data_IF_948871693432
#
_entry.id   IF_948871693432
#
_cell.length_a   1.000
_cell.length_b   1.000
_cell.length_c   1.000
_cell.angle_alpha   90.00
_cell.angle_beta   90.00
_cell.angle_gamma   90.00
#
_symmetry.space_group_name_H-M   'P 1'
#
loop_
_entity.id
_entity.type
_entity.pdbx_description
1 polymer ?
#
# COMPACT_ATOMS: atom_id res chain seq x y z
N UNK A 1 -10.59 14.87 8.07
CA UNK A 1 -9.99 13.32 7.69
C UNK A 1 -8.15 13.74 7.30
N UNK A 2 -7.71 12.73 8.15
CA UNK A 2 -6.65 12.55 7.97
C UNK A 2 -5.79 11.20 7.08
N UNK A 3 -5.53 11.35 5.79
CA UNK A 3 -4.60 10.14 5.13
C UNK A 3 -3.23 9.98 5.75
N UNK A 4 -2.73 8.74 6.41
CA UNK A 4 -1.36 8.34 7.22
C UNK A 4 -0.83 7.77 6.75
N UNK A 5 0.19 7.74 6.57
CA UNK A 5 1.50 6.70 6.09
C UNK A 5 1.47 6.17 7.26
N UNK A 6 1.05 5.09 7.49
CA UNK A 6 1.23 4.30 9.08
C UNK A 6 2.62 3.46 8.90
N UNK A 7 2.47 3.30 10.16
CA UNK A 7 3.93 2.15 10.81
C UNK A 7 4.25 0.65 10.30
N UNK A 8 5.56 0.44 9.74
CA UNK A 8 5.82 -0.89 8.71
C UNK A 8 5.50 -1.98 10.14
N UNK A 9 5.26 -1.50 11.37
CA UNK A 9 4.78 -2.48 12.54
C UNK A 9 3.56 -2.49 13.25
N UNK A 10 3.29 -3.95 12.92
CA UNK A 10 2.12 -4.16 12.97
C UNK A 10 1.31 -3.41 14.43
N UNK A 11 1.87 -3.68 15.74
CA UNK A 11 1.91 -2.97 16.92
C UNK A 11 1.81 -1.57 17.15
N UNK A 12 2.49 -0.46 16.17
CA UNK A 12 2.29 0.74 16.10
C UNK A 12 1.39 1.13 15.41
N UNK A 13 1.04 0.49 14.40
CA UNK A 13 -0.41 0.43 13.47
C UNK A 13 -1.48 0.32 14.46
N UNK A 14 -1.96 -0.98 15.22
CA UNK A 14 -2.59 -0.78 16.54
C UNK A 14 -2.62 0.25 17.23
N UNK A 15 -1.66 0.90 17.41
CA UNK A 15 -1.74 1.73 18.66
C UNK A 15 -1.88 3.43 18.18
N UNK A 16 -1.89 3.69 17.01
CA UNK A 16 -2.52 4.36 15.77
C UNK A 16 -3.71 4.51 15.47
N UNK A 17 -4.32 3.50 15.72
CA UNK A 17 -6.06 3.14 15.38
C UNK A 17 -6.62 3.16 16.33
N UNK A 18 -5.78 2.37 17.34
CA UNK A 18 -6.90 2.21 18.63
C UNK A 18 -6.81 3.73 19.58
N UNK A 19 -5.82 4.69 19.58
CA UNK A 19 -5.83 6.16 20.15
C UNK A 19 -6.92 6.41 19.18
N UNK A 20 -7.16 6.85 17.78
CA UNK A 20 -7.87 7.66 16.55
C UNK A 20 -9.04 7.34 17.66
N UNK A 21 -9.62 6.08 17.45
CA UNK A 21 -10.47 5.30 17.72
C UNK A 21 -11.21 6.04 18.87
N UNK A 22 -10.28 5.87 20.06
CA UNK A 22 -10.81 6.68 21.59
C UNK A 22 -10.88 7.95 21.30
N UNK A 23 -10.46 8.52 20.18
CA UNK A 23 -10.06 10.19 20.65
C UNK A 23 -11.65 10.54 19.78
N UNK A 24 -12.33 9.81 18.87
CA UNK A 24 -13.17 9.78 17.95
C UNK A 24 -12.67 10.52 16.86
N UNK A 25 -11.50 10.41 16.36
CA UNK A 25 -11.19 11.30 15.22
C UNK A 25 -11.16 10.08 14.16
N UNK A 26 -11.44 10.65 12.20
CA UNK A 26 -11.42 10.40 11.18
C UNK A 26 -10.11 10.16 10.63
N UNK A 27 -9.95 8.88 10.49
CA UNK A 27 -8.99 8.60 9.79
C UNK A 27 -8.56 7.86 8.63
N UNK A 28 -8.20 7.43 7.55
CA UNK A 28 -7.32 6.69 6.23
C UNK A 28 -6.27 6.02 6.93
N UNK A 29 -5.88 5.11 7.25
CA UNK A 29 -4.44 4.56 7.52
C UNK A 29 -3.94 3.47 7.17
N UNK A 30 -3.08 2.87 6.86
CA UNK A 30 -2.36 1.57 6.74
C UNK A 30 -0.93 1.44 7.03
N UNK A 31 -0.57 0.22 7.08
CA UNK A 31 0.33 -0.46 7.40
C UNK A 31 1.29 -0.07 6.53
N UNK A 32 2.50 0.59 6.45
CA UNK A 32 3.30 0.49 5.23
C UNK A 32 3.81 -0.69 5.16
N UNK A 33 4.03 -0.95 3.56
CA UNK A 33 4.15 -1.88 3.09
C UNK A 33 5.89 -2.34 2.10
N UNK A 34 6.63 -2.90 2.37
CA UNK A 34 8.08 -3.00 1.67
C UNK A 34 8.51 -4.67 1.98
N UNK A 35 8.37 -5.30 1.00
CA UNK A 35 9.01 -6.44 0.25
C UNK A 35 10.54 -6.55 -0.47
N UNK A 36 10.77 -5.43 -0.85
CA UNK A 36 12.33 -5.46 -1.07
C UNK A 36 12.70 -3.66 -0.78
N UNK A 37 14.18 -4.07 -1.28
CA UNK A 37 14.54 -2.68 -0.64
C UNK A 37 16.01 -2.65 -0.20
N UNK A 38 16.85 -1.77 0.06
CA UNK A 38 18.40 -1.42 0.15
C UNK A 38 18.18 -2.53 1.38
N UNK A 39 20.25 -2.62 1.92
CA UNK A 39 20.15 -3.19 3.04
C UNK A 39 19.92 -2.00 4.29
N UNK A 40 19.91 -1.13 3.89
CA UNK A 40 19.43 0.06 5.26
C UNK A 40 17.80 0.30 5.06
N UNK A 41 17.04 -0.51 4.70
CA UNK A 41 15.73 -0.86 5.13
C UNK A 41 15.72 -1.95 5.40
N UNK A 42 16.44 -3.00 5.89
CA UNK A 42 16.47 -4.43 6.53
C UNK A 42 15.80 -4.52 7.20
N UNK A 43 15.18 -3.92 8.16
CA UNK A 43 14.78 -4.30 9.23
C UNK A 43 13.27 -3.46 8.88
N UNK A 44 12.21 -3.15 7.89
CA UNK A 44 10.93 -2.78 7.22
C UNK A 44 10.86 -3.74 6.59
N UNK A 45 11.64 -4.56 5.47
CA UNK A 45 11.37 -5.08 4.89
C UNK A 45 10.51 -6.98 5.44
N UNK A 46 9.14 -6.85 4.84
CA UNK A 46 8.67 -8.15 5.20
C UNK A 46 8.69 -9.27 4.21
N UNK A 47 8.14 -10.62 4.19
CA UNK A 47 7.50 -11.62 3.23
C UNK A 47 6.44 -11.14 2.55
N UNK A 48 6.37 -11.58 0.96
CA UNK A 48 5.12 -11.32 0.58
C UNK A 48 3.97 -11.58 1.56
N UNK A 49 4.03 -13.29 1.67
CA UNK A 49 3.15 -13.96 2.85
C UNK A 49 2.70 -12.79 3.64
N UNK A 50 3.70 -12.32 4.86
CA UNK A 50 3.29 -11.50 5.89
C UNK A 50 2.90 -10.39 5.07
N UNK A 51 3.22 -9.61 4.07
CA UNK A 51 2.34 -8.51 3.70
C UNK A 51 1.26 -8.85 3.36
N UNK A 52 0.42 -10.04 2.65
CA UNK A 52 -0.34 -10.04 2.78
C UNK A 52 -1.79 -10.25 3.65
N UNK A 53 -0.71 -11.45 4.45
CA UNK A 53 -1.33 -11.51 5.78
C UNK A 53 -1.78 -10.44 6.62
N UNK A 54 -1.24 -9.90 7.15
CA UNK A 54 -0.78 -8.85 7.98
C UNK A 54 -1.89 -7.28 7.37
N UNK A 55 -1.85 -6.94 6.00
CA UNK A 55 -3.26 -6.55 5.46
C UNK A 55 -4.12 -6.54 5.69
N UNK A 56 -4.31 -8.17 5.60
CA UNK A 56 -5.72 -8.35 5.66
C UNK A 56 -6.25 -8.30 7.25
N UNK A 57 -5.41 -8.83 7.73
CA UNK A 57 -5.72 -8.97 9.22
C UNK A 57 -6.30 -7.76 10.01
N UNK A 58 -4.95 -6.22 9.37
CA UNK A 58 -5.79 -4.99 9.38
C UNK A 58 -6.94 -4.83 8.89
N UNK A 59 -7.27 -4.85 7.81
CA UNK A 59 -8.89 -4.59 6.88
C UNK A 59 -9.76 -5.26 8.64
N UNK A 60 -9.76 -6.73 8.23
CA UNK A 60 -10.75 -7.10 9.24
C UNK A 60 -10.59 -6.61 10.54
N UNK A 61 -9.45 -5.88 11.41
CA UNK A 61 -9.69 -5.80 12.72
C UNK A 61 -10.03 -4.52 12.54
N UNK A 62 -9.90 -3.46 11.35
CA UNK A 62 -9.66 -1.94 12.30
C UNK A 62 -10.74 -1.13 10.85
N UNK A 63 -10.91 -1.66 9.89
CA UNK A 63 -11.79 -0.85 8.60
C UNK A 63 -13.37 -1.08 9.05
N UNK A 64 -14.07 0.31 9.53
CA UNK A 64 -15.10 0.59 9.74
C UNK A 64 -15.64 0.02 11.39
N UNK A 65 -14.36 -0.30 12.04
CA UNK A 65 -14.67 -0.93 13.37
C UNK A 65 -15.23 -0.19 14.22
N UNK A 66 -15.34 1.03 14.24
CA UNK A 66 -15.65 1.81 14.90
C UNK A 66 -17.32 1.87 14.98
N UNK A 67 -18.24 1.40 13.84
CA UNK A 67 -19.46 2.02 13.35
C UNK A 67 -19.69 0.76 13.17
N UNK A 68 -19.38 -0.17 12.05
CA UNK A 68 -19.96 -1.07 11.30
C UNK A 68 -20.27 -0.87 9.89
N UNK A 69 -20.53 0.17 9.41
CA UNK A 69 -21.01 0.85 8.40
C UNK A 69 -19.94 1.69 7.64
N UNK A 70 -19.00 1.38 6.98
CA UNK A 70 -18.35 2.61 5.73
C UNK A 70 -18.70 3.51 5.61
N UNK A 71 -20.00 3.95 5.55
CA UNK A 71 -20.72 4.70 4.77
C UNK A 71 -20.92 6.34 6.71
N UNK A 72 -20.45 5.64 7.48
CA UNK A 72 -20.98 6.33 8.84
C UNK A 72 -19.34 6.31 10.25
N UNK A 73 -18.70 5.23 8.90
CA UNK A 73 -17.29 5.10 9.81
C UNK A 73 -16.37 6.07 9.88
N UNK A 74 -15.94 6.42 11.05
CA UNK A 74 -14.45 7.30 10.95
C UNK A 74 -13.21 6.25 10.86
N UNK A 75 -12.80 4.98 10.83
CA UNK A 75 -11.75 4.49 10.83
C UNK A 75 -11.66 3.59 9.47
N UNK A 76 -10.76 4.04 8.71
CA UNK A 76 -10.59 3.42 7.28
C UNK A 76 -9.63 2.80 7.17
N UNK A 77 -9.24 1.93 6.49
CA UNK A 77 -8.25 1.27 6.29
C UNK A 77 -7.71 1.08 5.15
N UNK A 78 -6.20 1.33 4.51
CA UNK A 78 -5.61 1.49 3.14
C UNK A 78 -4.61 0.51 2.99
N UNK A 79 -4.63 -0.10 1.67
CA UNK A 79 -3.56 -1.19 1.55
C UNK A 79 -2.26 -0.21 0.95
N UNK A 80 -1.08 -0.13 1.78
CA UNK A 80 -0.09 0.79 1.56
C UNK A 80 1.22 0.09 1.37
N UNK A 81 1.35 -0.06 0.01
CA UNK A 81 3.04 -0.46 -0.56
C UNK A 81 3.40 1.23 -0.55
N UNK A 82 4.50 1.41 0.01
CA UNK A 82 5.63 2.35 0.16
C UNK A 82 5.87 3.35 -1.21
N UNK A 83 6.34 2.28 -2.44
CA UNK A 83 6.17 2.69 -3.76
C UNK A 83 6.46 1.64 -4.51
N UNK A 84 6.62 2.31 -5.67
CA UNK A 84 6.69 0.58 -6.50
C UNK A 84 8.36 0.23 -6.35
N UNK A 85 9.28 0.62 -5.95
CA UNK A 85 10.44 0.32 -6.24
C UNK A 85 10.34 -0.72 -4.66
N UNK A 86 9.96 -0.35 -3.74
CA UNK A 86 9.71 -1.23 -2.24
C UNK A 86 8.70 -2.25 -2.41
N UNK A 87 8.64 -3.03 -3.38
CA UNK A 87 7.79 -3.96 -3.73
C UNK A 87 8.16 -4.90 -4.70
N UNK A 88 7.94 -6.05 -5.39
CA UNK A 88 8.17 -7.24 -6.92
C UNK A 88 7.29 -6.84 -7.18
N UNK A 89 6.69 -7.12 -8.34
CA UNK A 89 5.99 -6.55 -9.33
C UNK A 89 4.50 -8.02 -8.81
N UNK A 90 5.48 -9.11 -8.61
CA UNK A 90 4.43 -10.51 -7.68
C UNK A 90 3.59 -9.47 -6.21
N UNK A 91 4.27 -9.10 -5.38
CA UNK A 91 3.71 -8.25 -4.63
C UNK A 91 2.60 -7.16 -4.79
N UNK A 92 3.21 -6.32 -6.32
CA UNK A 92 2.07 -5.43 -6.82
C UNK A 92 0.81 -6.51 -6.86
N UNK A 93 1.41 -7.29 -7.66
CA UNK A 93 -0.33 -8.15 -8.34
C UNK A 93 -1.25 -8.68 -7.13
N UNK A 94 -0.29 -9.05 -6.19
CA UNK A 94 -0.68 -9.93 -5.13
C UNK A 94 -2.02 -8.90 -4.31
N UNK A 95 -1.46 -7.61 -3.80
CA UNK A 95 -1.77 -6.47 -3.42
C UNK A 95 -3.30 -6.26 -4.55
N UNK A 96 -3.08 -5.87 -5.31
CA UNK A 96 -4.40 -5.82 -6.30
C UNK A 96 -5.43 -6.65 -6.20
N UNK A 97 -4.70 -8.23 -6.33
CA UNK A 97 -5.96 -9.21 -6.25
C UNK A 97 -6.40 -9.13 -4.78
N UNK A 98 -5.73 -8.49 -3.70
CA UNK A 98 -6.23 -8.56 -2.36
C UNK A 98 -7.25 -7.32 -2.45
N UNK A 99 -6.94 -6.03 -3.09
CA UNK A 99 -7.98 -4.66 -3.46
C UNK A 99 -8.72 -5.41 -3.68
N UNK A 100 -8.95 -5.48 -4.99
CA UNK A 100 -10.22 -6.47 -5.47
C UNK A 100 -11.03 -7.30 -4.38
N UNK A 101 -10.36 -7.83 -3.70
CA UNK A 101 -11.13 -8.44 -3.06
C UNK A 101 -11.85 -7.86 -1.71
N UNK A 102 -11.44 -6.71 -1.62
CA UNK A 102 -11.63 -5.92 -0.37
C UNK A 102 -12.42 -4.14 -1.09
N UNK A 103 -12.31 -4.10 -2.27
CA UNK A 103 -12.52 -2.40 -2.71
C UNK A 103 -14.14 -2.51 -2.65
N UNK A 104 -14.66 -2.99 -2.92
CA UNK A 104 -16.77 -3.07 -2.49
C UNK A 104 -16.77 -2.74 -1.37
N UNK A 105 -15.86 -2.75 -0.15
CA UNK A 105 -15.95 -2.61 1.30
C UNK A 105 -15.50 -1.45 1.74
N UNK A 106 -15.19 -0.26 0.37
CA UNK A 106 -14.60 1.04 0.51
C UNK A 106 -13.34 0.93 1.37
N UNK A 107 -12.56 -0.19 1.39
CA UNK A 107 -10.95 0.05 1.56
C UNK A 107 -10.03 0.87 0.51
N UNK A 108 -8.78 1.70 0.99
CA UNK A 108 -8.56 2.57 0.06
C UNK A 108 -7.18 1.90 -0.26
N UNK A 109 -6.72 2.42 -1.23
CA UNK A 109 -5.10 2.40 -1.57
C UNK A 109 -4.34 3.62 -1.75
N UNK A 110 -3.03 3.76 -1.01
CA UNK A 110 -2.65 5.09 -0.66
C UNK A 110 -0.79 4.29 -1.20
N UNK A 111 -0.51 5.38 -1.92
CA UNK A 111 1.41 5.28 -2.07
C UNK A 111 1.80 6.16 -3.27
N UNK A 112 3.56 6.42 -3.17
CA UNK A 112 3.72 7.55 -3.50
C UNK A 112 3.86 7.36 -4.82
N UNK A 113 3.49 8.40 -5.66
CA UNK A 113 3.84 8.49 -7.07
C UNK A 113 4.74 9.94 -7.57
N UNK A 114 5.45 9.85 -8.77
CA UNK A 114 6.54 10.52 -9.57
C UNK A 114 6.68 11.59 -8.43
N UNK A 115 7.18 11.34 -7.35
CA UNK A 115 7.79 12.58 -6.72
C UNK A 115 9.12 12.48 -6.53
N UNK A 116 10.00 12.44 -7.77
CA UNK A 116 11.46 12.86 -7.71
C UNK A 116 11.71 12.22 -9.01
N UNK A 117 11.74 13.11 -10.50
CA UNK A 117 11.57 13.45 -11.37
C UNK A 117 13.26 13.39 -12.06
N UNK A 118 14.50 12.89 -11.07
CA UNK A 118 15.89 13.67 -11.89
C UNK A 118 16.01 12.48 -13.07
N UNK A 119 16.54 12.95 -14.04
CA UNK A 119 17.18 12.24 -15.22
C UNK A 119 18.60 11.22 -14.96
N UNK A 120 18.69 9.92 -14.95
CA UNK A 120 19.02 8.68 -14.77
C UNK A 120 19.63 8.10 -13.31
N UNK A 121 18.73 9.24 -12.17
CA UNK A 121 19.06 9.02 -10.50
C UNK A 121 17.81 9.18 -10.15
N UNK A 122 16.96 9.48 -10.75
CA UNK A 122 15.33 9.48 -9.85
C UNK A 122 14.78 8.49 -9.36
N UNK A 123 13.25 8.80 -9.29
CA UNK A 123 12.45 7.63 -8.40
C UNK A 123 12.25 7.41 -9.53
N UNK A 124 11.87 8.55 -10.58
CA UNK A 124 10.88 7.64 -11.57
C UNK A 124 11.55 7.16 -12.92
N UNK A 125 12.48 7.29 -13.26
CA UNK A 125 13.78 6.53 -14.27
C UNK A 125 14.40 4.94 -13.36
N UNK A 126 14.08 5.60 -12.32
CA UNK A 126 14.33 3.67 -11.63
C UNK A 126 13.49 3.03 -11.61
N UNK A 127 12.29 3.47 -11.47
CA UNK A 127 10.80 2.76 -11.77
C UNK A 127 10.76 2.30 -13.18
N UNK A 128 10.97 3.32 -14.38
CA UNK A 128 10.60 2.67 -15.69
C UNK A 128 12.18 1.83 -15.82
N UNK A 129 12.83 2.15 -15.65
CA UNK A 129 13.80 1.08 -16.04
C UNK A 129 14.20 -0.27 -15.05
N UNK A 130 13.38 -0.47 -13.80
CA UNK A 130 13.44 -1.29 -12.87
C UNK A 130 12.23 -2.67 -14.02
N UNK A 131 11.15 -1.64 -14.17
CA UNK A 131 10.14 -3.02 -14.40
C UNK A 131 9.86 -2.81 -15.88
N UNK A 132 10.49 -1.97 -16.76
CA UNK A 132 10.02 -1.85 -18.26
C UNK A 132 9.00 -1.69 -18.61
N UNK A 133 8.88 -0.50 -17.79
CA UNK A 133 6.94 0.56 -18.09
C UNK A 133 7.61 1.66 -18.70
N UNK A 134 6.59 2.47 -19.39
CA UNK A 134 6.74 3.63 -19.81
C UNK A 134 6.74 4.98 -19.33
N UNK A 135 5.32 4.63 -17.88
CA UNK A 135 5.04 4.93 -16.98
C UNK A 135 5.26 4.88 -15.58
N UNK A 136 5.65 5.89 -14.29
CA UNK A 136 5.64 5.23 -13.53
C UNK A 136 4.11 4.71 -13.19
N UNK A 137 3.15 5.51 -13.38
CA UNK A 137 1.58 5.20 -13.11
C UNK A 137 1.23 3.58 -13.71
N UNK A 138 2.22 3.00 -14.46
CA UNK A 138 1.66 1.32 -15.25
C UNK A 138 1.94 0.36 -14.63
N UNK A 139 2.68 0.74 -13.14
CA UNK A 139 3.20 -0.12 -12.41
C UNK A 139 1.65 -0.57 -11.79
N UNK A 140 1.36 0.40 -11.13
CA UNK A 140 0.39 0.46 -10.42
C UNK A 140 -1.04 0.08 -11.84
N UNK A 141 -1.16 0.36 -12.54
CA UNK A 141 -2.01 -0.22 -13.08
C UNK A 141 -1.81 -1.78 -14.14
N UNK A 142 -0.96 -2.02 -13.40
CA UNK A 142 -0.73 -3.89 -14.01
C UNK A 142 0.22 -3.89 -15.17
N UNK A 143 1.11 -3.16 -15.92
CA UNK A 143 1.27 -2.81 -17.10
C UNK A 143 2.57 -2.86 -17.60
N UNK A 144 3.26 -4.62 -16.56
CA UNK A 144 4.71 -4.46 -16.78
C UNK A 144 4.78 -5.47 -18.51
N UNK A 145 3.96 -5.73 -19.10
CA UNK A 145 4.40 -6.39 -20.34
C UNK A 145 5.18 -5.72 -21.90
N UNK A 146 5.83 -5.47 -22.51
CA UNK A 146 6.40 -5.05 -23.37
C UNK A 146 5.46 -3.95 -23.71
N UNK A 147 5.82 -2.37 -24.13
CA UNK A 147 5.15 -1.69 -24.38
C UNK A 147 3.87 -0.85 -23.24
N UNK A 148 4.21 -1.51 -22.06
CA UNK A 148 3.46 -1.19 -21.05
C UNK A 148 1.94 -1.36 -21.44
N UNK A 149 1.91 -2.53 -22.00
CA UNK A 149 0.85 -3.22 -21.92
C UNK A 149 0.31 -4.28 -20.77
N UNK A 150 -1.07 -4.07 -20.04
CA UNK A 150 -2.07 -4.74 -19.42
C UNK A 150 -1.21 -6.47 -19.88
N UNK A 151 -0.27 -7.38 -18.51
CA UNK A 151 0.20 -8.59 -18.51
C UNK A 151 -1.11 -9.49 -17.50
N UNK A 152 -1.98 -8.81 -17.12
CA UNK A 152 -3.06 -10.06 -16.18
C UNK A 152 -4.01 -8.96 -15.78
N UNK A 153 -4.90 -9.75 -15.28
CA UNK A 153 -5.80 -9.09 -14.29
C UNK A 153 -5.17 -9.69 -12.76
#
# INVERSE_FOLDING_TARGET
AAMVFGSAFPHAQDALFGETMRRGLRIVSGRGIQTVGPASAAALITSEEDALRLTGDEIEKWHAADTGDVATALLHVAIVPRFSLSVTTETLKALGELYDSVRERGVYVHSHLNENNRPGTGEIDSVKQMFGVDTYLDTYDGKFEPGSSVGGK
#
